data_IF_744082928762
#
_entry.id   IF_744082928762
#
_cell.length_a   1.000
_cell.length_b   1.000
_cell.length_c   1.000
_cell.angle_alpha   90.00
_cell.angle_beta   90.00
_cell.angle_gamma   90.00
#
_symmetry.space_group_name_H-M   'P 1'
#
loop_
_entity.id
_entity.type
_entity.pdbx_description
1 polymer ?
#
# COMPACT_ATOMS: atom_id res chain seq x y z
N UNK A 1 -3.09 17.46 -10.85
CA UNK A 1 -4.19 18.42 -11.60
C UNK A 1 -4.85 17.73 -12.98
N UNK A 2 -4.53 18.02 -13.72
CA UNK A 2 -4.70 17.17 -15.26
C UNK A 2 -5.11 15.64 -15.02
N UNK A 3 -4.71 14.90 -14.54
CA UNK A 3 -5.22 13.72 -14.53
C UNK A 3 -6.44 13.43 -13.33
N UNK A 4 -6.71 14.25 -12.62
CA UNK A 4 -7.38 14.14 -11.70
C UNK A 4 -8.73 14.68 -12.47
N UNK A 5 -8.80 15.98 -13.21
CA UNK A 5 -9.78 16.46 -14.08
C UNK A 5 -10.47 15.50 -15.08
N UNK A 6 -9.64 15.07 -15.91
CA UNK A 6 -9.37 13.68 -16.73
C UNK A 6 -10.43 12.25 -16.41
N UNK A 7 -10.12 12.38 -15.05
CA UNK A 7 -10.61 11.13 -14.21
C UNK A 7 -12.40 11.33 -13.41
N UNK A 8 -12.29 12.78 -13.36
CA UNK A 8 -13.40 13.23 -13.12
C UNK A 8 -14.66 13.61 -13.89
N UNK A 9 -14.24 13.79 -14.96
CA UNK A 9 -14.88 14.24 -16.45
C UNK A 9 -15.06 12.80 -16.92
N UNK A 10 -14.19 11.54 -16.66
CA UNK A 10 -14.82 10.69 -17.48
C UNK A 10 -16.00 9.82 -16.50
N UNK A 11 -15.59 9.77 -14.83
CA UNK A 11 -16.88 9.60 -13.85
C UNK A 11 -17.86 9.89 -14.35
N UNK A 12 -18.37 11.24 -14.33
CA UNK A 12 -19.40 11.84 -14.75
C UNK A 12 -20.27 11.69 -15.45
N UNK A 13 -19.30 11.54 -16.76
CA UNK A 13 -19.83 10.80 -17.98
C UNK A 13 -20.76 9.22 -18.54
N UNK A 14 -20.38 8.67 -17.28
CA UNK A 14 -20.34 7.29 -16.70
C UNK A 14 -22.35 7.44 -16.90
N UNK A 15 -23.13 6.04 -17.41
CA UNK A 15 -24.01 5.90 -17.52
C UNK A 15 -24.55 5.43 -15.58
N UNK A 16 -25.69 4.92 -15.69
CA UNK A 16 -26.43 4.97 -13.76
C UNK A 16 -25.64 3.49 -13.65
N UNK A 17 -26.12 2.54 -14.67
CA UNK A 17 -25.05 1.32 -14.58
C UNK A 17 -23.69 0.87 -13.68
N UNK A 18 -22.83 1.78 -14.24
CA UNK A 18 -21.41 2.03 -13.73
C UNK A 18 -21.51 2.26 -11.95
N UNK A 19 -22.55 3.41 -11.41
CA UNK A 19 -22.91 3.43 -10.01
C UNK A 19 -23.27 2.69 -9.23
N UNK A 20 -24.12 1.71 -10.02
CA UNK A 20 -24.94 0.42 -9.56
C UNK A 20 -23.76 -0.63 -8.91
N UNK A 21 -22.57 -0.70 -9.57
CA UNK A 21 -21.61 -2.05 -9.69
C UNK A 21 -20.26 -1.08 -8.82
N UNK A 22 -20.21 -0.21 -8.89
CA UNK A 22 -18.95 0.89 -8.44
C UNK A 22 -19.25 1.42 -6.85
N UNK A 23 -18.56 1.50 -5.82
CA UNK A 23 -18.93 1.79 -4.63
C UNK A 23 -18.26 3.18 -4.85
N UNK A 24 -19.26 4.60 -4.46
CA UNK A 24 -18.69 5.56 -4.22
C UNK A 24 -17.88 6.15 -3.70
N UNK A 25 -17.18 5.15 -2.54
CA UNK A 25 -16.09 5.47 -1.70
C UNK A 25 -14.75 4.75 -2.54
N UNK A 26 -14.60 3.89 -3.57
CA UNK A 26 -13.67 3.92 -4.04
C UNK A 26 -13.87 4.73 -5.22
N UNK A 27 -14.75 5.12 -5.99
CA UNK A 27 -13.98 6.22 -6.83
C UNK A 27 -13.77 7.38 -6.19
N UNK A 28 -13.87 7.72 -5.07
CA UNK A 28 -13.93 9.01 -4.04
C UNK A 28 -12.12 8.67 -3.89
N UNK A 29 -11.87 7.31 -3.61
CA UNK A 29 -10.52 6.90 -3.36
C UNK A 29 -9.56 7.16 -3.88
N UNK A 30 -10.01 6.38 -5.35
CA UNK A 30 -9.90 6.65 -6.44
C UNK A 30 -8.46 7.73 -7.04
N UNK A 31 -10.29 8.86 -6.77
CA UNK A 31 -9.84 10.43 -6.80
C UNK A 31 -8.72 11.19 -6.38
N UNK A 32 -8.75 10.89 -5.13
CA UNK A 32 -8.27 11.31 -4.28
C UNK A 32 -6.05 10.51 -3.69
N UNK A 33 -6.69 9.52 -3.32
CA UNK A 33 -5.87 8.88 -2.93
C UNK A 33 -4.46 8.37 -3.74
N UNK A 34 -5.26 7.82 -4.65
CA UNK A 34 -4.14 7.24 -5.58
C UNK A 34 -3.97 8.36 -6.81
N UNK A 35 -4.29 8.76 -7.08
CA UNK A 35 -3.87 10.44 -7.50
C UNK A 35 -2.69 10.69 -6.97
N UNK A 36 -3.01 10.93 -5.39
CA UNK A 36 -1.90 11.59 -4.74
C UNK A 36 -0.52 10.19 -4.79
N UNK A 37 -0.84 9.21 -4.85
CA UNK A 37 0.06 8.30 -4.84
C UNK A 37 0.88 8.16 -6.15
N UNK A 38 0.40 8.52 -7.28
CA UNK A 38 1.03 9.08 -8.58
C UNK A 38 1.73 9.93 -8.84
N UNK A 39 1.57 10.80 -8.15
CA UNK A 39 2.07 12.44 -7.94
C UNK A 39 3.11 12.21 -6.85
N UNK A 40 3.16 11.36 -5.92
CA UNK A 40 4.46 11.54 -4.63
C UNK A 40 5.57 10.56 -5.78
N UNK A 41 4.78 9.54 -6.50
CA UNK A 41 5.43 8.36 -7.25
C UNK A 41 6.49 9.61 -8.34
N UNK A 42 5.71 10.06 -9.09
CA UNK A 42 6.38 10.84 -10.20
C UNK A 42 6.96 12.48 -9.73
N UNK A 43 6.51 13.04 -9.08
CA UNK A 43 6.99 14.61 -8.54
C UNK A 43 8.43 14.27 -7.89
N UNK A 44 8.30 13.09 -6.46
CA UNK A 44 8.86 13.25 -5.52
C UNK A 44 9.75 12.02 -5.72
N UNK A 45 9.21 10.80 -6.10
CA UNK A 45 9.62 9.70 -5.48
C UNK A 45 11.03 9.21 -6.56
N UNK A 46 10.35 9.86 -7.91
CA UNK A 46 11.61 10.03 -9.29
C UNK A 46 12.98 11.06 -8.76
N UNK A 47 12.62 12.10 -8.22
CA UNK A 47 13.65 12.90 -8.11
C UNK A 47 14.75 12.65 -7.38
N UNK A 48 14.21 12.19 -6.34
CA UNK A 48 14.67 11.45 -5.06
C UNK A 48 15.71 10.10 -5.29
N UNK A 49 14.81 9.40 -5.97
CA UNK A 49 15.52 7.71 -7.11
C UNK A 49 16.94 8.50 -7.86
N UNK A 50 17.18 9.66 -8.75
CA UNK A 50 17.73 10.06 -9.65
C UNK A 50 19.24 10.97 -8.77
N UNK A 51 18.50 11.81 -7.83
CA UNK A 51 19.59 12.52 -6.58
C UNK A 51 20.42 11.61 -5.79
N UNK A 52 19.90 10.39 -5.13
CA UNK A 52 20.34 9.48 -4.38
C UNK A 52 21.21 8.36 -5.17
N UNK A 53 20.72 8.07 -6.64
CA UNK A 53 21.77 7.44 -6.99
C UNK A 53 23.09 8.16 -7.32
N UNK A 54 22.70 9.36 -7.81
CA UNK A 54 24.35 10.25 -8.08
C UNK A 54 25.26 10.15 -6.90
N UNK A 55 24.57 10.67 -5.35
CA UNK A 55 25.10 10.61 -4.10
C UNK A 55 25.99 8.76 -3.98
N UNK A 56 25.52 8.22 -4.21
CA UNK A 56 25.51 6.56 -3.92
C UNK A 56 26.92 6.74 -4.49
N UNK A 57 26.65 6.72 -6.06
CA UNK A 57 27.57 6.97 -7.19
C UNK A 57 29.23 7.20 -6.70
N UNK A 58 29.01 8.74 -6.16
CA UNK A 58 29.65 9.38 -5.74
C UNK A 58 30.70 9.05 -4.59
N UNK A 59 29.46 8.31 -3.39
CA UNK A 59 30.44 8.00 -2.30
C UNK A 59 31.24 6.59 -2.68
N UNK A 60 30.93 6.19 -3.35
CA UNK A 60 31.00 4.83 -3.83
C UNK A 60 32.50 4.80 -4.67
N UNK A 61 32.68 5.89 -5.89
CA UNK A 61 33.82 6.20 -6.97
C UNK A 61 34.90 6.59 -5.68
N UNK A 62 34.64 7.55 -4.41
CA UNK A 62 35.39 7.95 -3.31
C UNK A 62 35.52 6.53 -2.52
N UNK A 63 35.39 5.91 -2.33
CA UNK A 63 35.51 4.48 -1.58
C UNK A 63 36.47 3.92 -2.35
N UNK A 64 36.18 3.51 -3.65
CA UNK A 64 36.99 3.17 -4.68
C UNK A 64 38.53 3.63 -5.13
N UNK A 65 38.47 4.83 -5.23
CA UNK A 65 39.59 5.72 -5.08
C UNK A 65 40.71 5.63 -4.23
N UNK A 66 40.03 5.61 -3.03
CA UNK A 66 40.52 5.95 -1.61
C UNK A 66 41.66 4.61 -1.31
N UNK A 67 40.84 3.05 -1.66
CA UNK A 67 41.47 2.20 -1.55
C UNK A 67 40.62 0.70 -2.04
N UNK A 68 41.09 0.45 -3.68
CA UNK A 68 39.98 -0.57 -4.37
C UNK A 68 39.50 -2.15 -3.22
N UNK A 69 41.02 -2.13 -2.74
CA UNK A 69 41.08 -3.65 -1.87
C UNK A 69 40.34 -3.55 -0.66
N UNK A 70 40.10 -2.50 -0.06
CA UNK A 70 39.32 -1.92 1.22
C UNK A 70 37.81 -2.06 0.72
N UNK A 71 37.43 -1.22 -0.05
CA UNK A 71 36.08 -1.46 -0.73
C UNK A 71 35.90 -2.76 -1.21
N UNK A 72 36.57 -3.39 -2.10
CA UNK A 72 35.66 -4.72 -2.04
C UNK A 72 35.54 -5.35 -1.13
N UNK A 73 36.47 -5.47 0.49
CA UNK A 73 36.27 -6.12 1.57
C UNK A 73 35.15 -5.73 1.88
N UNK A 74 34.68 -4.67 2.48
CA UNK A 74 33.75 -3.61 2.74
C UNK A 74 32.71 -4.15 2.03
N UNK A 75 32.42 -3.76 0.87
CA UNK A 75 31.33 -4.69 -0.11
C UNK A 75 30.77 -6.04 0.47
N UNK A 76 31.28 -6.85 0.98
CA UNK A 76 31.29 -8.45 1.12
C UNK A 76 30.66 -7.94 3.11
N UNK A 77 31.33 -7.27 3.97
CA UNK A 77 31.41 -6.91 4.97
C UNK A 77 29.66 -6.46 4.92
N UNK A 78 29.30 -5.35 4.32
CA UNK A 78 28.40 -4.48 3.97
C UNK A 78 27.05 -6.20 4.55
N UNK A 79 26.57 -6.35 3.03
CA UNK A 79 25.71 -7.57 3.43
C UNK A 79 25.93 -8.30 4.93
N UNK A 80 26.72 -8.64 5.05
CA UNK A 80 26.86 -9.31 6.51
C UNK A 80 26.68 -8.74 7.79
N UNK A 81 26.35 -7.40 7.54
CA UNK A 81 26.01 -6.85 8.36
C UNK A 81 24.51 -6.73 8.59
N UNK A 82 24.28 -5.81 6.98
CA UNK A 82 22.74 -5.50 6.80
C UNK A 82 21.50 -6.64 6.69
N UNK A 83 21.96 -7.50 6.12
CA UNK A 83 21.35 -9.25 5.55
C UNK A 83 20.46 -9.43 7.36
N UNK A 84 21.71 -9.63 8.29
CA UNK A 84 20.59 -10.27 9.60
C UNK A 84 19.55 -9.47 9.88
N UNK A 85 20.09 -7.75 9.81
CA UNK A 85 18.85 -6.62 10.33
C UNK A 85 17.58 -6.92 9.58
N UNK A 86 17.83 -6.80 8.16
CA UNK A 86 16.40 -7.01 7.23
C UNK A 86 15.56 -8.28 7.88
N UNK A 87 16.59 -9.29 7.90
CA UNK A 87 15.70 -10.45 8.60
C UNK A 87 15.07 -10.53 9.61
N UNK A 88 15.59 -10.00 11.06
CA UNK A 88 15.05 -9.61 12.27
C UNK A 88 14.07 -9.00 11.78
N UNK A 89 13.96 -7.30 11.16
CA UNK A 89 12.72 -6.70 11.20
C UNK A 89 11.70 -7.89 10.03
N UNK A 90 12.11 -8.39 9.25
CA UNK A 90 11.11 -8.97 8.50
C UNK A 90 10.66 -10.01 9.76
N UNK A 91 11.03 -10.86 10.70
CA UNK A 91 10.48 -11.31 11.56
C UNK A 91 9.49 -10.64 12.38
N UNK A 92 10.12 -9.44 12.66
CA UNK A 92 9.13 -9.09 13.62
C UNK A 92 8.04 -8.34 13.25
N UNK A 93 8.28 -7.93 11.60
CA UNK A 93 6.95 -7.22 11.57
C UNK A 93 5.79 -8.40 11.19
N UNK A 94 6.20 -9.85 10.89
CA UNK A 94 5.13 -10.97 10.80
C UNK A 94 4.83 -11.20 12.00
N UNK A 95 5.70 -11.32 13.14
CA UNK A 95 5.22 -11.79 14.99
C UNK A 95 4.17 -10.17 15.28
N UNK A 96 4.76 -9.32 14.69
CA UNK A 96 3.40 -7.93 14.97
C UNK A 96 2.72 -8.10 14.29
N UNK A 97 1.80 -8.35 13.06
CA UNK A 97 0.85 -8.61 12.23
C UNK A 97 0.13 -9.93 13.12
N UNK A 98 0.78 -10.82 13.27
CA UNK A 98 -0.11 -11.78 13.82
C UNK A 98 -0.40 -11.50 15.24
N UNK A 99 0.23 -10.49 15.81
CA UNK A 99 -0.31 -10.08 17.53
C UNK A 99 -1.44 -9.44 17.22
N UNK A 100 -1.87 -8.66 15.53
CA UNK A 100 -2.43 -7.23 15.67
C UNK A 100 -3.83 -8.18 14.99
N UNK A 101 -3.84 -9.13 14.34
CA UNK A 101 -4.35 -10.22 14.04
C UNK A 101 -5.40 -11.10 15.19
N UNK A 102 -4.49 -11.42 16.56
CA UNK A 102 -5.32 -11.75 17.87
C UNK A 102 -6.06 -10.39 18.77
N UNK A 103 -5.74 -9.50 18.90
CA UNK A 103 -6.11 -8.47 19.38
C UNK A 103 -7.67 -8.24 18.67
N UNK A 104 -7.35 -7.66 17.23
CA UNK A 104 -8.71 -8.08 16.60
C UNK A 104 -9.86 -9.15 16.78
N UNK A 105 -9.40 -10.47 17.03
CA UNK A 105 -10.49 -10.72 17.64
C UNK A 105 -11.01 -10.85 19.12
N UNK A 106 -10.19 -10.35 19.80
CA UNK A 106 -10.34 -9.99 21.13
C UNK A 106 -11.48 -8.91 20.83
N UNK A 107 -11.42 -7.31 19.74
CA UNK A 107 -12.06 -6.75 19.30
C UNK A 107 -13.63 -7.22 19.33
N UNK A 108 -13.31 -8.86 18.28
CA UNK A 108 -14.63 -8.89 17.82
C UNK A 108 -15.73 -9.62 18.65
N UNK A 109 -14.79 -10.62 19.43
CA UNK A 109 -15.83 -11.54 20.55
C UNK A 109 -16.27 -10.56 21.79
N UNK A 110 -15.31 -9.05 21.67
CA UNK A 110 -16.09 -8.05 22.96
C UNK A 110 -17.32 -7.39 21.84
N UNK A 111 -17.34 -7.25 20.78
CA UNK A 111 -18.17 -6.63 20.19
C UNK A 111 -19.64 -7.36 19.98
N UNK A 112 -19.09 -8.61 19.42
CA UNK A 112 -20.22 -9.76 19.61
C UNK A 112 -21.09 -10.01 20.71
N UNK A 113 -20.29 -10.51 22.00
CA UNK A 113 -20.66 -10.51 23.13
C UNK A 113 -21.91 -9.39 23.81
N UNK A 114 -21.09 -7.94 23.61
CA UNK A 114 -21.81 -6.98 24.30
C UNK A 114 -23.16 -6.42 23.12
N UNK A 115 -23.13 -6.56 21.81
CA UNK A 115 -24.29 -6.43 20.95
C UNK A 115 -24.95 -7.64 20.87
N UNK A 116 -24.62 -8.61 21.33
CA UNK A 116 -25.05 -10.05 21.58
C UNK A 116 -25.78 -9.98 23.17
N UNK A 117 -25.47 -9.00 24.24
CA UNK A 117 -25.83 -9.49 25.12
C UNK A 117 -27.32 -10.15 25.83
N UNK A 118 -28.25 -9.61 25.07
CA UNK A 118 -29.72 -10.42 24.92
C UNK A 118 -29.98 -11.95 24.91
N UNK A 119 -28.80 -12.26 23.60
CA UNK A 119 -29.14 -13.82 23.32
C UNK A 119 -28.13 -14.78 24.44
N UNK A 120 -26.90 -13.79 24.85
CA UNK A 120 -26.19 -14.40 26.13
C UNK A 120 -26.80 -14.47 26.81
N UNK A 121 -27.62 -13.80 27.79
CA UNK A 121 -28.48 -13.76 28.95
C UNK A 121 -30.16 -14.51 28.41
N UNK A 122 -30.38 -14.50 27.64
CA UNK A 122 -31.39 -15.60 27.22
C UNK A 122 -31.55 -17.38 27.34
N UNK A 123 -29.79 -17.40 26.98
CA UNK A 123 -29.53 -18.72 27.32
C UNK A 123 -28.46 -18.97 28.36
N UNK A 124 -28.20 -18.17 29.48
CA UNK A 124 -27.53 -18.32 30.13
C UNK A 124 -26.01 -18.75 30.06
N UNK A 125 -25.62 -18.02 29.19
CA UNK A 125 -24.11 -18.54 28.49
C UNK A 125 -23.14 -17.98 28.47
N UNK A 126 -22.80 -16.99 29.81
CA UNK A 126 -22.08 -16.59 30.29
C UNK A 126 -20.57 -17.13 30.70
N UNK A 127 -20.58 -18.33 30.82
CA UNK A 127 -19.83 -18.86 31.97
C UNK A 127 -18.63 -19.35 30.36
N UNK A 128 -19.46 -19.85 29.32
CA UNK A 128 -18.87 -19.81 27.70
C UNK A 128 -18.20 -18.85 27.64
N UNK A 129 -19.19 -17.88 26.62
CA UNK A 129 -18.28 -16.95 26.46
C UNK A 129 -17.50 -16.40 27.70
N UNK A 130 -16.81 -16.15 28.97
CA UNK A 130 -15.88 -15.47 29.64
C UNK A 130 -14.78 -16.50 28.86
N UNK A 131 -15.21 -18.25 28.83
CA UNK A 131 -14.19 -18.98 28.52
C UNK A 131 -14.05 -18.82 27.16
N UNK A 132 -14.63 -18.55 26.13
CA UNK A 132 -14.20 -18.19 24.77
C UNK A 132 -13.20 -17.03 24.66
N UNK A 133 -13.61 -15.72 25.30
CA UNK A 133 -12.81 -14.66 25.45
C UNK A 133 -11.42 -14.65 26.05
N UNK A 134 -11.57 -15.82 27.09
CA UNK A 134 -10.25 -16.09 28.11
C UNK A 134 -9.24 -16.94 27.27
N UNK A 135 -9.43 -17.84 26.49
CA UNK A 135 -8.58 -18.42 25.50
C UNK A 135 -8.16 -17.21 24.27
N UNK A 136 -8.89 -16.51 23.72
CA UNK A 136 -8.44 -15.86 22.85
C UNK A 136 -7.47 -14.59 23.45
N UNK A 137 -7.58 -14.26 24.89
CA UNK A 137 -6.86 -13.90 25.77
C UNK A 137 -5.09 -13.93 25.58
N UNK A 138 -5.25 -15.49 26.04
CA UNK A 138 -4.52 -16.32 26.26
C UNK A 138 -3.62 -16.29 25.00
N UNK A 139 -4.29 -16.72 23.27
CA UNK A 139 -3.62 -16.78 22.69
C UNK A 139 -2.73 -15.39 22.33
N UNK A 140 -3.74 -14.35 22.30
CA UNK A 140 -3.25 -12.90 22.04
C UNK A 140 -1.89 -12.89 22.95
N UNK A 141 -1.95 -13.17 24.19
CA UNK A 141 -0.75 -12.94 25.26
C UNK A 141 0.19 -14.05 24.92
N UNK A 142 0.19 -14.99 24.39
CA UNK A 142 1.51 -15.81 23.98
C UNK A 142 1.95 -15.48 22.37
N UNK A 143 1.19 -15.41 22.12
CA UNK A 143 1.71 -14.25 20.55
C UNK A 143 2.86 -12.87 21.23
N UNK A 144 1.88 -11.90 21.76
CA UNK A 144 2.99 -10.82 22.68
C UNK A 144 4.39 -10.75 22.96
N UNK A 145 4.03 -12.28 24.25
CA UNK A 145 5.27 -12.37 24.55
C UNK A 145 6.35 -12.91 23.34
N UNK A 146 5.71 -13.95 22.62
CA UNK A 146 7.27 -14.07 21.50
C UNK A 146 7.59 -12.93 21.06
N UNK A 147 6.68 -11.97 20.34
CA UNK A 147 7.17 -10.99 19.88
C UNK A 147 7.89 -10.14 20.77
N UNK A 148 7.92 -9.96 22.13
CA UNK A 148 8.28 -9.28 23.25
C UNK A 148 9.73 -9.87 22.87
N UNK A 149 9.93 -10.86 23.47
CA UNK A 149 11.43 -11.56 22.93
C UNK A 149 11.99 -11.76 22.05
N UNK A 150 11.46 -11.78 21.08
CA UNK A 150 12.24 -11.80 19.64
C UNK A 150 12.47 -10.00 19.35
N UNK A 151 11.79 -9.17 19.81
CA UNK A 151 12.59 -7.30 20.20
C UNK A 151 13.47 -7.48 20.87
N UNK A 152 13.68 -8.26 22.54
CA UNK A 152 14.82 -8.28 22.99
C UNK A 152 15.82 -8.35 22.45
N UNK A 153 15.90 -9.53 22.13
CA UNK A 153 17.21 -10.60 21.31
C UNK A 153 17.33 -9.94 20.64
N UNK A 154 17.04 -8.82 19.40
CA UNK A 154 17.24 -7.63 18.32
C UNK A 154 18.21 -7.29 18.84
N UNK A 155 18.09 -6.15 20.01
CA UNK A 155 19.18 -4.91 20.18
C UNK A 155 20.77 -6.07 20.50
N UNK A 156 21.06 -6.63 21.29
CA UNK A 156 22.32 -7.14 22.05
C UNK A 156 22.98 -7.50 20.60
N UNK A 157 22.12 -8.56 20.09
CA UNK A 157 22.78 -9.31 18.75
C UNK A 157 23.20 -8.24 17.74
N UNK A 158 22.20 -7.23 17.37
CA UNK A 158 23.13 -6.28 16.60
C UNK A 158 24.39 -5.29 17.11
N UNK A 159 24.28 -5.55 18.67
CA UNK A 159 25.30 -4.50 19.56
C UNK A 159 26.60 -5.41 19.30
N UNK A 160 26.19 -6.75 19.37
CA UNK A 160 27.63 -7.87 19.05
C UNK A 160 27.74 -7.95 17.86
N UNK A 161 26.79 -7.75 16.61
CA UNK A 161 27.23 -7.92 15.46
C UNK A 161 28.27 -6.85 14.77
N UNK A 162 27.53 -5.83 14.85
CA UNK A 162 28.27 -4.40 15.44
C UNK A 162 29.34 -4.20 15.43
N UNK A 163 29.90 -4.39 16.87
CA UNK A 163 30.44 -5.09 17.38
C UNK A 163 31.90 -5.77 16.67
N UNK A 164 31.90 -6.77 16.32
CA UNK A 164 32.58 -7.89 15.14
C UNK A 164 32.68 -6.93 14.01
N UNK A 165 31.80 -6.77 13.20
CA UNK A 165 32.24 -5.70 12.26
C UNK A 165 33.37 -4.85 12.56
N UNK A 166 33.09 -4.16 13.72
CA UNK A 166 34.16 -2.61 13.87
C UNK A 166 35.06 -3.37 14.21
N UNK A 167 35.53 -4.23 14.89
CA UNK A 167 36.69 -4.82 15.40
C UNK A 167 37.63 -5.04 13.80
N UNK A 168 36.86 -5.67 13.16
CA UNK A 168 37.20 -6.37 12.30
C UNK A 168 37.80 -5.85 10.90
N UNK A 169 36.69 -4.48 10.90
CA UNK A 169 37.17 -3.48 10.08
C UNK A 169 38.65 -2.54 10.44
N UNK A 170 38.84 -2.13 11.79
CA UNK A 170 39.83 -1.83 12.25
C UNK A 170 41.37 -2.46 12.16
N UNK A 171 41.11 -3.80 12.40
CA UNK A 171 42.05 -4.44 12.30
C UNK A 171 42.68 -4.73 10.79
N UNK A 172 41.42 -4.68 9.56
CA UNK A 172 42.19 -4.49 8.22
C UNK A 172 42.68 -3.21 8.05
N UNK A 173 41.99 -1.30 8.22
CA UNK A 173 42.93 -0.46 8.52
C UNK A 173 43.95 -0.31 8.83
N UNK A 174 44.12 -0.71 10.31
CA UNK A 174 45.77 -0.70 11.36
C UNK A 174 46.73 -1.39 10.27
N UNK A 175 46.14 -2.46 9.92
CA UNK A 175 47.11 -3.53 8.99
C UNK A 175 47.73 -2.73 7.48
N UNK A 176 46.44 -1.95 7.11
CA UNK A 176 46.95 -1.00 5.82
C UNK A 176 47.83 0.44 6.06
N UNK A 177 46.84 0.76 7.43
CA UNK A 177 48.08 2.19 7.80
C UNK A 177 49.15 1.69 8.01
N UNK A 178 49.81 0.43 8.60
CA UNK A 178 50.95 0.20 9.14
C UNK A 178 51.82 -0.24 7.94
N UNK A 179 51.26 -0.89 6.73
CA UNK A 179 52.02 -0.72 5.63
C UNK A 179 51.92 0.45 4.73
N UNK A 180 51.65 1.47 5.49
CA UNK A 180 52.06 2.81 4.18
C UNK A 180 51.02 2.90 3.06
N UNK A 181 49.61 1.72 3.16
CA UNK A 181 49.09 1.65 2.18
C UNK A 181 47.90 2.92 1.88
N UNK A 182 47.41 3.66 2.91
CA UNK A 182 46.60 4.48 3.67
C UNK A 182 46.83 5.12 4.44
N UNK A 183 46.61 6.65 4.68
CA UNK A 183 46.26 7.31 5.87
C UNK A 183 45.59 6.84 6.96
N UNK A 184 45.87 7.40 8.41
CA UNK A 184 44.83 7.31 9.28
C UNK A 184 43.55 8.51 8.98
N UNK A 185 43.75 9.34 8.32
CA UNK A 185 42.86 10.27 7.72
C UNK A 185 42.06 9.45 6.66
N UNK A 186 42.71 9.42 6.04
CA UNK A 186 42.26 7.79 4.85
C UNK A 186 41.35 7.47 5.21
N UNK A 187 41.73 6.70 6.21
CA UNK A 187 41.12 4.90 6.71
C UNK A 187 39.61 6.02 7.36
N UNK A 188 39.42 6.90 8.06
CA UNK A 188 38.81 7.89 8.75
C UNK A 188 37.63 8.39 8.10
N UNK A 189 38.21 8.98 6.87
CA UNK A 189 36.84 9.23 5.70
C UNK A 189 36.15 8.36 4.96
N UNK A 190 37.06 7.01 4.65
CA UNK A 190 37.01 5.95 4.12
C UNK A 190 35.30 5.54 5.01
N UNK A 191 35.86 5.35 6.14
CA UNK A 191 34.47 4.82 7.38
C UNK A 191 33.72 5.11 7.59
N UNK A 192 33.48 6.90 7.24
CA UNK A 192 32.68 7.85 7.41
C UNK A 192 31.71 7.90 6.16
N UNK A 193 32.67 7.45 4.52
CA UNK A 193 31.84 7.70 3.85
C UNK A 193 30.87 6.40 3.42
N UNK A 194 31.32 5.22 3.91
CA UNK A 194 30.58 3.30 4.36
C UNK A 194 29.38 4.26 5.09
N UNK A 195 29.18 4.70 6.20
CA UNK A 195 28.23 4.97 7.00
C UNK A 195 27.10 5.80 6.31
N UNK A 196 27.97 6.70 5.70
CA UNK A 196 26.66 7.75 4.80
C UNK A 196 26.14 7.10 3.87
N UNK A 197 26.67 6.55 3.19
CA UNK A 197 26.18 5.32 1.85
C UNK A 197 24.96 4.79 2.42
N UNK A 198 24.60 4.59 3.65
CA UNK A 198 23.62 3.96 4.14
C UNK A 198 22.28 4.62 3.59
N UNK A 199 22.40 6.18 4.36
CA UNK A 199 20.99 6.94 4.12
C UNK A 199 20.61 6.80 2.29
N UNK A 200 21.64 7.16 0.99
CA UNK A 200 21.23 7.27 -0.04
C UNK A 200 20.30 5.41 -0.52
N UNK A 201 21.47 4.46 0.36
CA UNK A 201 20.38 3.05 -0.22
C UNK A 201 19.14 3.25 0.59
N UNK A 202 18.79 3.32 1.64
CA UNK A 202 17.28 3.23 2.58
C UNK A 202 16.64 4.34 1.54
N UNK A 203 17.08 5.33 1.31
CA UNK A 203 16.25 6.51 0.55
C UNK A 203 16.17 5.83 -0.57
N UNK A 204 16.93 5.42 -1.48
CA UNK A 204 16.47 4.58 -3.17
C UNK A 204 15.67 3.25 -2.66
N UNK A 205 15.35 2.63 -1.65
CA UNK A 205 14.27 1.74 -1.55
C UNK A 205 13.33 2.11 -1.20
N UNK A 206 13.01 2.81 -0.53
CA UNK A 206 11.91 3.72 -0.53
C UNK A 206 11.33 4.58 -1.51
N UNK A 207 12.29 5.13 -2.52
CA UNK A 207 11.72 5.72 -3.81
C UNK A 207 10.92 4.58 -4.64
N UNK A 208 12.06 3.23 -4.84
CA UNK A 208 11.29 2.13 -5.45
C UNK A 208 9.71 1.69 -4.73
N UNK A 209 10.00 2.03 -3.44
CA UNK A 209 8.76 1.50 -3.07
C UNK A 209 7.35 2.28 -3.35
N UNK A 210 7.92 3.52 -3.31
CA UNK A 210 6.68 4.45 -3.63
C UNK A 210 6.48 3.94 -5.35
N UNK A 211 7.44 4.54 -6.06
CA UNK A 211 7.10 4.14 -7.33
C UNK A 211 6.11 2.93 -7.74
N UNK A 212 6.68 1.79 -7.18
CA UNK A 212 5.44 0.48 -7.36
C UNK A 212 4.22 0.99 -6.78
N UNK A 213 4.13 1.63 -5.45
CA UNK A 213 2.68 1.54 -5.05
C UNK A 213 2.43 2.51 -6.16
N UNK A 214 2.60 3.71 -6.60
CA UNK A 214 2.48 4.74 -7.90
C UNK A 214 1.87 4.20 -9.12
N UNK A 215 2.12 2.85 -9.12
CA UNK A 215 2.02 1.92 -10.50
C UNK A 215 0.93 1.43 -10.48
N UNK A 216 0.81 0.66 -9.40
CA UNK A 216 -0.41 -0.24 -8.96
C UNK A 216 -1.74 1.02 -8.63
N UNK A 217 -1.62 2.41 -8.18
CA UNK A 217 -2.44 2.90 -8.39
C UNK A 217 -2.91 3.77 -9.27
N UNK A 218 -2.06 3.59 -10.49
CA UNK A 218 -1.81 4.22 -11.57
C UNK A 218 -3.15 3.04 -12.84
N UNK A 219 -2.61 1.42 -12.40
CA UNK A 219 -3.72 0.72 -12.95
C UNK A 219 -4.79 0.87 -12.63
N UNK A 220 -5.12 0.63 -11.23
CA UNK A 220 -6.25 1.01 -11.13
C UNK A 220 -7.30 2.05 -11.69
N UNK A 221 -6.63 3.47 -11.72
CA UNK A 221 -7.08 4.86 -12.52
C UNK A 221 -7.54 3.94 -13.94
N UNK A 222 -6.29 3.48 -14.36
CA UNK A 222 -6.57 2.93 -15.84
C UNK A 222 -7.87 2.06 -15.97
N UNK A 223 -8.42 1.77 -15.05
CA UNK A 223 -9.44 0.54 -15.11
C UNK A 223 -11.16 1.33 -15.36
N UNK A 224 -10.50 2.71 -14.47
CA UNK A 224 -12.17 3.64 -14.32
C UNK A 224 -11.43 4.28 -15.84
N UNK A 225 -10.71 4.93 -15.94
CA UNK A 225 -10.81 5.45 -17.61
C UNK A 225 -11.00 4.80 -18.85
N UNK A 226 -10.44 3.27 -18.94
CA UNK A 226 -10.75 2.18 -19.81
C UNK A 226 -11.92 1.85 -19.85
N UNK A 227 -12.91 2.40 -18.78
CA UNK A 227 -14.49 1.66 -18.52
C UNK A 227 -15.17 2.45 -19.87
N UNK A 228 -16.34 1.73 -20.64
CA UNK A 228 -16.89 2.70 -21.75
C UNK A 228 -18.45 2.97 -20.88
N UNK A 229 -19.09 4.06 -21.27
CA UNK A 229 -20.51 4.31 -20.81
C UNK A 229 -21.20 3.03 -21.79
N UNK A 230 -22.09 2.64 -21.64
CA UNK A 230 -22.89 1.94 -22.09
C UNK A 230 -23.84 2.46 -23.01
N UNK A 231 -24.29 3.86 -22.78
CA UNK A 231 -25.05 4.42 -23.26
C UNK A 231 -24.15 5.24 -23.91
N UNK A 232 -24.44 5.48 -25.37
CA UNK A 232 -23.40 6.04 -26.18
C UNK A 232 -24.39 7.15 -27.12
N UNK A 233 -24.21 8.71 -27.34
CA UNK A 233 -25.20 9.24 -28.26
C UNK A 233 -24.84 8.56 -29.70
N UNK A 234 -25.36 8.78 -30.66
CA UNK A 234 -25.35 8.19 -31.86
C UNK A 234 -24.84 9.60 -32.30
N UNK A 235 -23.43 9.30 -33.49
CA UNK A 235 -22.84 10.41 -34.19
C UNK A 235 -23.88 11.33 -35.14
N UNK A 236 -25.18 10.57 -35.47
CA UNK A 236 -26.04 10.93 -36.11
C UNK A 236 -27.44 11.67 -36.01
N UNK A 237 -27.41 11.93 -34.17
CA UNK A 237 -28.04 12.97 -33.30
C UNK A 237 -28.73 13.71 -33.87
N UNK A 238 -29.74 14.60 -34.17
CA UNK A 238 -29.97 15.78 -33.90
C UNK A 238 -30.77 16.09 -32.89
N UNK A 239 -30.50 17.70 -32.94
CA UNK A 239 -30.76 18.58 -31.23
C UNK A 239 -32.79 17.76 -30.86
N UNK A 240 -32.86 17.90 -30.21
CA UNK A 240 -34.34 17.47 -29.72
C UNK A 240 -35.39 18.85 -30.10
N UNK A 241 -36.03 18.97 -30.95
CA UNK A 241 -36.88 19.91 -31.20
C UNK A 241 -37.99 20.36 -30.01
N UNK A 242 -38.89 21.12 -29.71
CA UNK A 242 -39.24 21.31 -28.70
C UNK A 242 -41.06 19.92 -28.64
N UNK A 243 -40.61 19.95 -27.54
CA UNK A 243 -41.32 18.48 -27.23
C UNK A 243 -42.87 19.25 -26.66
N UNK A 244 -43.47 17.87 -27.06
CA UNK A 244 -45.47 18.30 -26.32
C UNK A 244 -45.52 17.39 -25.03
N UNK A 245 -44.47 16.41 -24.78
CA UNK A 245 -44.75 15.98 -23.76
C UNK A 245 -46.01 14.25 -23.82
N UNK A 246 -45.73 13.92 -25.06
CA UNK A 246 -46.25 12.51 -25.54
C UNK A 246 -44.83 11.22 -25.45
N UNK A 247 -45.40 10.42 -24.32
CA UNK A 247 -44.35 9.40 -23.92
C UNK A 247 -45.32 7.58 -24.87
N UNK A 248 -44.49 7.26 -25.67
CA UNK A 248 -44.96 5.70 -25.72
C UNK A 248 -43.90 4.44 -25.29
N UNK A 249 -44.24 3.49 -25.20
CA UNK A 249 -43.58 2.29 -24.46
C UNK A 249 -44.22 1.46 -25.71
N UNK A 250 -43.38 0.70 -26.63
CA UNK A 250 -43.65 -0.33 -27.14
C UNK A 250 -43.59 -1.35 -26.97
N UNK A 251 -43.99 -2.48 -26.58
CA UNK A 251 -43.56 -4.33 -25.90
C UNK A 251 -42.01 -4.06 -25.11
N UNK A 252 -41.91 -3.13 -24.18
CA UNK A 252 -40.35 -2.54 -23.59
C UNK A 252 -40.04 -3.55 -22.42
N UNK A 253 -39.41 -4.38 -22.88
CA UNK A 253 -38.67 -5.14 -21.58
C UNK A 253 -37.61 -4.13 -21.09
N UNK A 254 -36.75 -4.98 -19.76
CA UNK A 254 -36.27 -3.78 -18.87
C UNK A 254 -35.80 -5.19 -17.81
N UNK A 255 -34.20 -5.44 -18.03
CA UNK A 255 -34.05 -5.89 -16.03
C UNK A 255 -32.27 -4.92 -15.94
N UNK A 256 -32.44 -5.04 -15.21
CA UNK A 256 -30.68 -4.56 -14.18
C UNK A 256 -30.08 -5.34 -14.50
N UNK A 257 -29.92 -6.93 -15.11
CA UNK A 257 -29.29 -7.83 -15.17
C UNK A 257 -29.81 -9.09 -16.25
N UNK A 258 -29.20 -9.75 -17.35
CA UNK A 258 -29.83 -10.39 -18.40
C UNK A 258 -30.65 -11.58 -17.65
N UNK A 259 -30.55 -12.19 -16.79
CA UNK A 259 -31.06 -12.71 -15.85
C UNK A 259 -32.27 -13.10 -15.36
N UNK A 260 -32.68 -11.71 -14.73
CA UNK A 260 -33.65 -10.95 -14.16
C UNK A 260 -34.84 -9.94 -15.04
N UNK A 261 -35.41 -10.20 -15.57
CA UNK A 261 -36.40 -8.99 -15.89
C UNK A 261 -37.10 -8.81 -15.16
N UNK A 262 -37.41 -7.12 -14.91
CA UNK A 262 -37.99 -6.12 -14.38
C UNK A 262 -39.46 -5.93 -14.89
N UNK A 263 -39.29 -5.89 -16.32
CA UNK A 263 -40.23 -5.23 -16.99
C UNK A 263 -40.42 -6.46 -17.91
N UNK A 264 -41.43 -7.08 -18.54
CA UNK A 264 -41.55 -7.61 -19.28
C UNK A 264 -42.57 -7.23 -20.19
N UNK A 265 -42.48 -7.39 -21.76
CA UNK A 265 -43.51 -6.73 -22.98
C UNK A 265 -44.76 -5.45 -22.13
N UNK A 266 -44.28 -4.63 -22.15
CA UNK A 266 -45.06 -3.36 -21.17
C UNK A 266 -45.39 -2.30 -22.23
N UNK A 267 -46.60 -2.23 -22.50
CA UNK A 267 -46.70 -1.38 -23.88
C UNK A 267 -47.88 -0.53 -22.81
N UNK A 268 -48.30 1.06 -23.36
CA UNK A 268 -48.86 1.61 -22.90
C UNK A 268 -48.08 3.32 -23.65
N UNK A 269 -49.67 4.08 -23.82
CA UNK A 269 -49.09 5.72 -24.59
C UNK A 269 -49.66 6.43 -23.39
N UNK A 270 -48.80 7.75 -23.11
CA UNK A 270 -49.41 8.78 -22.93
C UNK A 270 -49.55 9.94 -23.22
N UNK A 271 -50.84 10.92 -23.50
CA UNK A 271 -51.04 12.08 -24.23
C UNK A 271 -50.33 12.83 -23.37
N UNK A 272 -50.30 14.32 -24.48
CA UNK A 272 -49.65 15.35 -23.80
C UNK A 272 -50.85 16.00 -22.51
N UNK A 273 -50.32 16.37 -21.37
CA UNK A 273 -51.20 16.87 -20.15
C UNK A 273 -52.35 15.90 -19.61
N UNK A 274 -52.14 14.48 -19.97
CA UNK A 274 -52.42 13.84 -18.91
C UNK A 274 -51.76 12.97 -17.74
N UNK A 275 -52.46 12.72 -16.50
CA UNK A 275 -51.74 12.61 -15.24
C UNK A 275 -52.09 11.07 -15.07
N UNK A 276 -50.78 10.40 -14.81
CA UNK A 276 -50.41 9.09 -14.65
C UNK A 276 -49.86 8.63 -13.59
N UNK A 277 -50.60 7.63 -12.76
CA UNK A 277 -49.95 6.99 -11.03
C UNK A 277 -49.77 5.76 -11.65
N UNK A 278 -48.41 5.55 -11.35
CA UNK A 278 -47.53 4.20 -11.76
C UNK A 278 -47.13 4.13 -10.42
#
# INVERSE_FOLDING_TARGET
KKLRDDLFGHIIYQSSDFFDYKSTGDLMSRLTNDVDRIQVAVAGSMGDLIREMFILLALLVYIFITDWRLALISFVIAPVAVIPLALFSRQLKKKGLLCQEKMAQIYNLLHEAITGNKIVKAFTMEKFEIKKFSQATLNYFKTSLKLALTGSFTSPFMEFLGGVVAAFVLVLGATKIVQGHISPGDFVSFVVAIFYSYTPIKRLSRANNSIQQGVACYERIQEILNSKSQIVENPKAYPLPPVKGSVKFENVSFGYNEMMPVLQEVSFEVMPNETVAL
#
